data_IF_712098073716
#
_entry.id   IF_712098073716
#
_cell.length_a   1.000
_cell.length_b   1.000
_cell.length_c   1.000
_cell.angle_alpha   90.00
_cell.angle_beta   90.00
_cell.angle_gamma   90.00
#
_symmetry.space_group_name_H-M   'P 1'
#
loop_
_entity.id
_entity.type
_entity.pdbx_description
1 polymer ?
#
# COMPACT_ATOMS: atom_id res chain seq x y z
N UNK A 1 -34.70 -1.78 -12.19
CA UNK A 1 -34.20 -0.61 -11.36
C UNK A 1 -34.63 0.48 -11.45
N UNK A 2 -33.91 1.18 -13.00
CA UNK A 2 -34.39 2.70 -13.31
C UNK A 2 -36.15 2.89 -13.62
N UNK A 3 -36.82 1.63 -13.79
CA UNK A 3 -38.34 1.96 -13.69
C UNK A 3 -39.13 1.63 -12.32
N UNK A 4 -38.27 1.34 -11.35
CA UNK A 4 -38.81 1.57 -9.94
C UNK A 4 -38.92 2.63 -9.00
N UNK A 5 -37.74 3.38 -9.89
CA UNK A 5 -37.79 5.03 -9.58
C UNK A 5 -38.42 5.62 -9.99
N UNK A 6 -39.37 5.19 -11.19
CA UNK A 6 -40.69 6.35 -12.14
C UNK A 6 -39.64 6.68 -13.35
N UNK A 7 -38.54 5.92 -13.80
CA UNK A 7 -37.53 6.90 -14.69
C UNK A 7 -38.77 6.74 -16.50
N UNK A 8 -39.13 7.88 -16.60
CA UNK A 8 -39.93 7.80 -17.84
C UNK A 8 -38.74 8.36 -18.99
N UNK A 9 -38.50 8.29 -20.51
CA UNK A 9 -37.53 8.53 -20.91
C UNK A 9 -38.27 9.66 -21.61
N UNK A 10 -37.48 10.61 -22.69
CA UNK A 10 -38.36 11.63 -23.16
C UNK A 10 -39.06 13.06 -22.55
N UNK A 11 -39.16 12.65 -21.42
CA UNK A 11 -40.15 13.94 -20.16
C UNK A 11 -39.37 14.26 -19.33
N UNK A 12 -39.44 15.36 -18.55
CA UNK A 12 -38.95 15.64 -17.09
C UNK A 12 -39.42 15.06 -16.14
N UNK A 13 -38.42 14.64 -15.63
CA UNK A 13 -37.96 13.53 -14.59
C UNK A 13 -38.71 14.43 -13.01
N UNK A 14 -39.74 13.60 -12.27
CA UNK A 14 -39.82 13.71 -10.86
C UNK A 14 -38.62 14.22 -10.31
N UNK A 15 -38.24 15.31 -9.37
CA UNK A 15 -37.30 15.32 -7.99
C UNK A 15 -36.64 13.88 -7.60
N UNK A 16 -37.89 12.71 -7.27
CA UNK A 16 -37.42 12.01 -6.67
C UNK A 16 -37.12 10.88 -7.48
N UNK A 17 -37.38 10.81 -8.80
CA UNK A 17 -36.34 10.41 -10.01
C UNK A 17 -34.76 10.68 -9.88
N UNK A 18 -34.80 12.05 -10.29
CA UNK A 18 -33.44 13.01 -9.95
C UNK A 18 -32.55 12.46 -8.43
N UNK A 19 -33.19 12.43 -7.62
CA UNK A 19 -32.52 12.07 -6.09
C UNK A 19 -32.14 10.37 -6.13
N UNK A 20 -32.72 9.29 -6.90
CA UNK A 20 -32.88 8.06 -7.02
C UNK A 20 -31.67 7.86 -7.82
N UNK A 21 -31.51 8.56 -8.86
CA UNK A 21 -30.35 8.63 -10.03
C UNK A 21 -29.03 8.64 -9.56
N UNK A 22 -28.96 10.14 -8.69
CA UNK A 22 -27.74 10.27 -8.19
C UNK A 22 -27.27 9.24 -7.15
N UNK A 23 -28.35 8.98 -6.40
CA UNK A 23 -27.93 8.12 -5.20
C UNK A 23 -27.18 6.71 -5.99
N UNK A 24 -28.04 6.43 -7.09
CA UNK A 24 -27.52 4.74 -8.16
C UNK A 24 -25.86 5.29 -8.11
N UNK A 25 -25.74 6.67 -9.07
CA UNK A 25 -24.19 7.03 -9.62
C UNK A 25 -23.53 6.75 -8.60
N UNK A 26 -24.11 7.41 -6.86
CA UNK A 26 -22.75 7.33 -5.68
C UNK A 26 -22.90 5.94 -5.10
N UNK A 27 -23.80 4.64 -4.76
CA UNK A 27 -23.80 3.59 -4.50
C UNK A 27 -22.02 2.66 -4.97
N UNK A 28 -21.80 2.94 -6.83
CA UNK A 28 -20.81 2.21 -7.35
C UNK A 28 -19.27 2.66 -6.71
N UNK A 29 -19.65 3.88 -7.20
CA UNK A 29 -17.87 4.72 -6.19
C UNK A 29 -17.61 4.20 -4.92
N UNK A 30 -18.96 4.53 -3.83
CA UNK A 30 -18.41 4.35 -2.63
C UNK A 30 -18.51 3.01 -2.29
N UNK A 31 -18.96 2.07 -2.38
CA UNK A 31 -19.02 0.53 -2.72
C UNK A 31 -17.30 0.47 -3.18
N UNK A 32 -16.97 0.68 -4.32
CA UNK A 32 -15.56 0.55 -4.76
C UNK A 32 -14.40 0.98 -3.25
N UNK A 33 -14.90 2.84 -2.81
CA UNK A 33 -13.97 2.92 -1.57
C UNK A 33 -13.77 2.23 -0.64
N UNK A 34 -15.05 1.49 -0.13
CA UNK A 34 -14.93 1.21 1.50
C UNK A 34 -14.36 -0.11 0.67
N UNK A 35 -14.46 -0.96 -0.38
CA UNK A 35 -13.22 -2.05 -0.59
C UNK A 35 -12.33 -1.60 -0.64
N UNK A 36 -12.03 -0.78 -1.44
CA UNK A 36 -10.37 -0.41 -1.26
C UNK A 36 -9.52 -0.16 0.07
N UNK A 37 -10.88 0.88 1.15
CA UNK A 37 -10.22 0.95 2.26
C UNK A 37 -10.21 -0.40 3.12
N UNK A 38 -10.80 -1.33 3.20
CA UNK A 38 -11.02 -2.88 3.65
C UNK A 38 -9.74 -3.28 3.52
N UNK A 39 -9.29 -3.93 1.51
CA UNK A 39 -8.22 -3.86 1.41
C UNK A 39 -6.91 -3.33 1.72
N UNK A 40 -7.07 -1.67 2.22
CA UNK A 40 -5.86 -1.14 2.69
C UNK A 40 -5.53 -1.50 3.82
N UNK A 41 -6.55 -1.57 4.63
CA UNK A 41 -6.34 -1.61 6.34
C UNK A 41 -6.50 -3.39 6.43
N UNK A 42 -6.65 -3.81 5.37
CA UNK A 42 -6.70 -5.66 6.14
C UNK A 42 -5.21 -6.00 5.37
N UNK A 43 -5.20 -6.00 4.06
CA UNK A 43 -4.25 -6.77 3.12
C UNK A 43 -3.13 -5.93 2.90
N UNK A 44 -3.23 -4.31 2.99
CA UNK A 44 -2.51 -3.42 2.99
C UNK A 44 -1.62 -3.11 4.39
N UNK A 45 -1.43 -3.76 5.21
CA UNK A 45 -0.56 -3.18 6.31
C UNK A 45 0.36 -2.75 6.08
N UNK A 46 0.64 -1.76 5.77
CA UNK A 46 2.22 -0.86 5.80
C UNK A 46 3.55 -2.17 5.99
N UNK A 47 4.18 -2.29 5.77
CA UNK A 47 4.64 -3.57 5.31
C UNK A 47 5.92 -2.90 5.96
N UNK A 48 6.05 -1.92 6.88
CA UNK A 48 6.67 -2.07 7.88
C UNK A 48 7.58 -2.67 8.68
N UNK A 49 7.45 -4.40 8.48
CA UNK A 49 7.74 -5.55 9.37
C UNK A 49 9.00 -5.64 8.15
N UNK A 50 8.68 -5.26 6.75
CA UNK A 50 9.58 -5.94 5.34
C UNK A 50 10.47 -4.78 5.13
N UNK A 51 10.09 -3.36 5.40
CA UNK A 51 11.20 -2.24 5.63
C UNK A 51 12.33 -2.15 6.56
N UNK A 52 11.54 -2.62 7.89
CA UNK A 52 12.73 -3.03 9.02
C UNK A 52 13.70 -4.15 8.69
N UNK A 53 12.90 -5.05 7.94
CA UNK A 53 14.30 -6.10 8.07
C UNK A 53 15.15 -5.82 6.44
N UNK A 54 14.43 -4.64 5.48
CA UNK A 54 15.42 -4.59 4.98
C UNK A 54 16.71 -4.03 4.96
N UNK A 55 16.58 -2.88 6.48
CA UNK A 55 17.08 -1.99 6.86
C UNK A 55 18.09 -2.97 7.88
N UNK A 56 17.56 -4.05 8.40
CA UNK A 56 18.47 -5.02 9.58
C UNK A 56 19.30 -5.65 8.84
N UNK A 57 18.86 -6.55 7.55
CA UNK A 57 19.85 -6.66 6.61
C UNK A 57 20.84 -6.02 6.48
N UNK A 58 20.41 -4.43 5.80
CA UNK A 58 21.44 -3.90 4.63
C UNK A 58 22.57 -3.64 6.21
N UNK A 59 22.35 -3.30 7.62
CA UNK A 59 23.19 -2.91 9.02
C UNK A 59 23.81 -4.00 9.31
N UNK A 60 23.55 -5.26 9.00
CA UNK A 60 24.08 -6.53 8.99
C UNK A 60 25.48 -6.66 8.05
N UNK A 61 24.80 -6.62 7.04
CA UNK A 61 26.08 -6.13 5.83
C UNK A 61 27.35 -5.76 6.05
N UNK A 62 27.10 -4.33 6.40
CA UNK A 62 27.68 -3.40 6.74
C UNK A 62 28.84 -3.65 7.48
N UNK A 63 28.08 -4.65 8.89
CA UNK A 63 29.03 -4.73 9.99
C UNK A 63 29.89 -5.61 9.89
N UNK A 64 29.31 -6.85 9.02
CA UNK A 64 30.37 -7.88 8.22
C UNK A 64 31.26 -7.22 7.50
N UNK A 65 31.11 -6.48 6.46
CA UNK A 65 31.70 -5.78 6.32
C UNK A 65 33.14 -5.10 6.61
N UNK A 66 32.50 -4.45 7.13
CA UNK A 66 34.22 -3.59 8.07
C UNK A 66 34.66 -4.67 8.96
N UNK A 67 34.04 -5.38 9.46
CA UNK A 67 35.04 -6.61 10.64
C UNK A 67 35.85 -7.37 9.58
N UNK A 68 35.32 -7.69 8.37
CA UNK A 68 36.48 -8.35 7.25
C UNK A 68 37.62 -7.71 6.74
N UNK A 69 37.06 -6.26 6.73
CA UNK A 69 38.10 -5.48 6.21
C UNK A 69 39.65 -5.13 7.46
N UNK A 70 38.72 -5.00 8.71
CA UNK A 70 39.55 -4.72 9.94
C UNK A 70 40.05 -6.21 10.28
N UNK A 71 40.31 -7.05 9.93
CA UNK A 71 40.44 -8.27 9.99
C UNK A 71 41.85 -8.39 9.41
N UNK A 72 41.35 -8.14 8.04
CA UNK A 72 42.55 -8.71 7.13
C UNK A 72 43.40 -7.28 7.32
N UNK A 73 43.55 -6.45 7.68
CA UNK A 73 44.37 -5.43 8.01
C UNK A 73 44.99 -5.67 8.95
N UNK A 74 44.84 -6.05 10.17
CA UNK A 74 45.29 -6.70 11.43
C UNK A 74 46.47 -7.92 10.70
N UNK A 75 45.46 -8.77 10.12
CA UNK A 75 46.68 -10.15 9.53
C UNK A 75 47.81 -9.70 8.50
N UNK A 76 47.81 -8.55 8.27
CA UNK A 76 48.77 -7.84 6.84
C UNK A 76 49.88 -7.11 7.90
N UNK A 77 49.38 -6.50 8.77
CA UNK A 77 50.25 -5.88 9.93
C UNK A 77 51.29 -7.07 10.68
N UNK A 78 50.70 -8.37 11.10
CA UNK A 78 51.53 -8.87 11.79
C UNK A 78 51.99 -9.53 10.57
N UNK A 79 52.01 -9.73 9.55
CA UNK A 79 52.69 -10.69 8.76
C UNK A 79 54.02 -9.91 8.22
N UNK A 80 54.10 -8.85 8.22
CA UNK A 80 55.28 -7.42 7.76
C UNK A 80 56.00 -7.04 9.10
N UNK A 81 55.55 -7.22 10.04
CA UNK A 81 56.18 -6.98 11.28
C UNK A 81 56.90 -8.42 12.01
N UNK A 82 57.01 -9.13 11.24
CA UNK A 82 57.89 -10.76 11.62
C UNK A 82 58.53 -10.96 10.45
#
# INVERSE_FOLDING_TARGET
>A
MLTQIGYIPNIAQSDATLLGLRQLIFLWPCGLAIIAALTMGFFYKLNEQRFAFIIEEIAQRKKTGNQIVATNNKQSISTVNN
#
